data_IF_211646464107
#
_entry.id   IF_211646464107
#
_cell.length_a   1.000
_cell.length_b   1.000
_cell.length_c   1.000
_cell.angle_alpha   90.00
_cell.angle_beta   90.00
_cell.angle_gamma   90.00
#
_symmetry.space_group_name_H-M   'P 1'
#
loop_
_entity.id
_entity.type
_entity.pdbx_description
1 polymer ?
#
# COMPACT_ATOMS: atom_id res chain seq x y z
N UNK A 1 31.04 -21.74 12.94
CA UNK A 1 29.43 -21.43 12.28
C UNK A 1 29.35 -21.43 10.99
N UNK A 2 29.18 -20.27 10.43
CA UNK A 2 28.65 -20.37 9.01
C UNK A 2 29.05 -20.40 8.27
N UNK A 3 31.08 -20.62 8.49
CA UNK A 3 32.06 -21.00 6.94
C UNK A 3 31.59 -22.65 7.19
N UNK A 4 31.68 -23.05 8.34
CA UNK A 4 31.36 -25.05 8.23
C UNK A 4 30.06 -25.32 7.85
N UNK A 5 29.06 -24.59 7.98
CA UNK A 5 27.59 -24.64 7.28
C UNK A 5 28.35 -24.91 5.67
N UNK A 6 28.67 -23.52 5.20
CA UNK A 6 28.96 -23.48 3.67
C UNK A 6 30.10 -24.42 3.42
N UNK A 7 30.99 -24.93 4.26
CA UNK A 7 31.43 -26.22 3.61
C UNK A 7 30.95 -27.40 3.66
N UNK A 8 30.18 -27.70 5.04
CA UNK A 8 29.31 -29.05 4.77
C UNK A 8 28.08 -29.12 3.91
N UNK A 9 27.57 -28.22 3.54
CA UNK A 9 26.09 -28.55 3.45
C UNK A 9 26.13 -27.31 1.69
N UNK A 10 27.09 -26.29 1.72
CA UNK A 10 27.24 -25.79 0.47
C UNK A 10 26.44 -24.01 1.07
N UNK A 11 26.40 -23.11 0.08
CA UNK A 11 26.33 -21.67 0.68
C UNK A 11 24.50 -21.45 0.17
N UNK A 12 23.84 -22.58 -0.65
CA UNK A 12 22.26 -22.21 -0.30
C UNK A 12 21.83 -22.74 1.08
N UNK A 13 22.43 -23.51 1.78
CA UNK A 13 21.74 -23.85 3.43
C UNK A 13 21.78 -22.39 4.22
N UNK A 14 22.16 -21.44 3.64
CA UNK A 14 22.85 -20.37 4.72
C UNK A 14 21.74 -19.05 4.41
N UNK A 15 20.59 -18.59 5.19
CA UNK A 15 19.75 -17.66 4.85
C UNK A 15 20.28 -16.24 5.70
N UNK A 16 19.54 -15.27 5.67
CA UNK A 16 19.11 -14.14 6.44
C UNK A 16 17.84 -13.96 6.42
N UNK A 17 17.09 -13.56 7.22
CA UNK A 17 15.48 -12.65 7.34
C UNK A 17 15.75 -11.69 8.20
N UNK A 18 15.77 -10.20 7.41
CA UNK A 18 16.19 -9.24 8.30
C UNK A 18 14.99 -8.02 8.43
N UNK A 19 14.76 -7.56 9.62
CA UNK A 19 13.70 -7.05 10.48
C UNK A 19 13.59 -5.73 9.58
N UNK A 20 12.29 -5.79 8.52
CA UNK A 20 11.99 -3.96 7.99
C UNK A 20 12.11 -2.90 9.13
N UNK A 21 12.76 -2.98 10.32
CA UNK A 21 12.85 -1.91 11.52
C UNK A 21 14.26 -1.99 11.51
N UNK A 22 15.06 -2.82 11.35
CA UNK A 22 16.06 -2.74 10.90
C UNK A 22 17.23 -1.24 9.80
N UNK A 23 18.62 -1.05 10.69
CA UNK A 23 19.04 0.27 9.79
C UNK A 23 18.87 -0.20 8.29
N UNK A 24 19.10 0.76 7.32
CA UNK A 24 19.55 0.47 6.26
C UNK A 24 21.10 -0.24 6.37
N UNK A 25 22.12 0.31 6.80
CA UNK A 25 23.52 -0.23 6.74
C UNK A 25 23.42 -1.45 7.33
N UNK A 26 22.06 -2.19 8.78
CA UNK A 26 22.28 -3.23 8.68
C UNK A 26 21.65 -4.30 8.20
N UNK A 27 20.91 -3.79 6.78
CA UNK A 27 19.88 -4.67 6.40
C UNK A 27 21.13 -4.86 5.25
N UNK A 28 22.10 -3.40 4.19
CA UNK A 28 23.49 -3.66 3.63
C UNK A 28 24.05 -4.89 4.10
N UNK A 29 24.34 -5.01 5.05
CA UNK A 29 25.94 -5.35 5.97
C UNK A 29 25.55 -6.72 5.88
N UNK A 30 23.95 -7.59 6.45
CA UNK A 30 23.34 -8.58 6.36
C UNK A 30 23.52 -9.32 4.87
N UNK A 31 22.81 -8.60 3.94
CA UNK A 31 23.28 -8.96 2.40
C UNK A 31 24.58 -9.16 2.09
N UNK A 32 25.13 -8.32 2.10
CA UNK A 32 27.13 -8.02 1.81
C UNK A 32 27.68 -9.67 2.64
N UNK A 33 27.29 -9.69 3.65
CA UNK A 33 27.75 -11.00 4.62
C UNK A 33 27.25 -12.37 3.78
N UNK A 34 26.08 -12.35 3.83
CA UNK A 34 25.78 -13.38 2.42
C UNK A 34 26.07 -13.85 1.20
N UNK A 35 25.85 -12.92 0.85
CA UNK A 35 26.52 -12.85 -0.68
C UNK A 35 28.13 -12.96 -0.77
N UNK A 36 28.56 -12.37 0.06
CA UNK A 36 30.25 -12.67 0.57
C UNK A 36 30.48 -14.19 0.67
N UNK A 37 29.39 -15.18 1.29
CA UNK A 37 29.31 -16.73 1.91
C UNK A 37 28.90 -17.07 0.47
N UNK A 38 28.27 -16.29 -0.82
CA UNK A 38 28.15 -17.06 -1.88
C UNK A 38 26.40 -17.39 -1.47
N UNK A 39 25.76 -17.14 -1.04
CA UNK A 39 24.07 -17.25 -0.76
C UNK A 39 23.68 -15.70 -1.02
N UNK A 40 22.50 -16.02 -1.76
CA UNK A 40 21.48 -15.04 -2.47
C UNK A 40 19.79 -15.00 -1.25
N UNK A 41 19.99 -15.85 -0.29
CA UNK A 41 18.81 -15.99 0.40
C UNK A 41 18.76 -14.93 1.81
N UNK A 42 18.32 -13.87 1.43
CA UNK A 42 18.42 -12.57 1.68
C UNK A 42 17.00 -11.93 1.53
N UNK A 43 15.66 -11.71 2.62
CA UNK A 43 15.03 -11.05 2.50
C UNK A 43 14.31 -10.64 3.92
N UNK A 44 13.30 -10.08 3.70
CA UNK A 44 12.42 -8.83 4.83
C UNK A 44 11.04 -8.85 4.79
N UNK A 45 10.92 -9.83 4.54
CA UNK A 45 8.85 -9.73 3.90
C UNK A 45 8.68 -11.09 4.49
N UNK A 46 7.89 -10.29 5.74
CA UNK A 46 7.34 -12.05 6.72
C UNK A 46 5.79 -12.31 6.05
N UNK A 47 4.54 -11.69 5.19
CA UNK A 47 3.49 -11.76 5.58
C UNK A 47 3.40 -11.89 4.33
N UNK A 48 3.49 -11.83 3.04
CA UNK A 48 3.35 -11.19 1.43
C UNK A 48 2.92 -12.66 1.32
N UNK A 49 1.84 -12.70 0.83
CA UNK A 49 1.01 -13.71 0.28
C UNK A 49 1.33 -14.05 -1.37
N UNK A 50 2.20 -12.68 -2.06
CA UNK A 50 2.24 -12.02 -3.48
C UNK A 50 3.29 -11.44 -3.33
N UNK A 51 4.51 -11.54 -4.32
CA UNK A 51 5.59 -10.91 -4.72
C UNK A 51 5.00 -10.11 -5.99
N UNK A 52 5.24 -8.98 -5.87
CA UNK A 52 4.72 -7.69 -7.04
C UNK A 52 5.95 -8.18 -7.56
N UNK A 53 6.26 -8.76 -9.05
CA UNK A 53 7.23 -8.33 -9.65
C UNK A 53 7.03 -6.74 -10.08
N UNK A 54 8.02 -6.14 -9.51
CA UNK A 54 7.74 -4.18 -10.17
C UNK A 54 9.09 -3.74 -9.80
N UNK A 55 9.80 -3.27 -10.55
CA UNK A 55 10.84 -2.46 -10.45
C UNK A 55 10.94 -0.99 -9.58
N UNK A 56 11.50 -0.79 -8.34
CA UNK A 56 11.65 0.27 -7.44
C UNK A 56 11.12 -0.41 -5.85
N UNK A 57 10.83 0.81 -5.23
CA UNK A 57 10.30 0.76 -3.98
C UNK A 57 9.18 0.59 -3.93
N UNK A 58 9.20 -0.11 -3.17
CA UNK A 58 7.36 0.59 -2.31
C UNK A 58 6.86 1.38 -1.16
N UNK A 59 7.09 2.52 -1.50
CA UNK A 59 7.13 3.96 -0.55
C UNK A 59 5.76 4.71 -0.68
N UNK A 60 5.66 5.38 0.05
CA UNK A 60 4.25 6.65 0.32
C UNK A 60 3.64 6.79 -1.02
N UNK A 61 4.72 7.49 -2.43
CA UNK A 61 4.11 7.82 -3.39
C UNK A 61 4.26 9.42 -2.94
N UNK A 62 4.39 9.86 -2.03
CA UNK A 62 4.52 11.33 -1.85
C UNK A 62 5.36 11.80 -0.39
N UNK A 63 5.16 12.89 0.10
CA UNK A 63 5.58 13.38 1.43
C UNK A 63 4.74 12.89 2.10
N UNK A 64 5.49 12.75 3.67
CA UNK A 64 4.86 12.40 4.74
C UNK A 64 4.05 14.00 5.18
N UNK A 65 5.12 15.12 5.09
CA UNK A 65 4.10 16.33 5.21
C UNK A 65 2.76 16.69 4.27
N UNK A 66 2.80 16.59 3.06
CA UNK A 66 1.67 16.79 2.34
C UNK A 66 0.29 15.49 2.31
N UNK A 67 0.39 14.52 3.70
CA UNK A 67 -0.81 14.57 3.67
C UNK A 67 -1.74 15.18 4.13
N UNK A 68 -0.76 16.62 5.27
CA UNK A 68 -1.96 17.43 5.87
C UNK A 68 -2.63 17.90 5.24
N UNK A 69 -2.34 18.11 3.70
CA UNK A 69 -2.46 19.57 2.65
C UNK A 69 -3.74 18.33 1.76
N UNK A 70 -3.36 17.18 1.65
CA UNK A 70 -4.84 16.53 0.80
C UNK A 70 -6.01 16.61 0.86
N UNK A 71 -6.67 16.90 -0.19
CA UNK A 71 -8.05 17.42 -0.46
C UNK A 71 -8.81 15.97 -0.98
N UNK A 72 -8.10 15.08 -1.34
CA UNK A 72 -9.19 13.94 -1.95
C UNK A 72 -8.49 12.18 -1.42
N UNK A 73 -8.43 11.47 -0.63
CA UNK A 73 -7.80 9.65 -0.22
C UNK A 73 -8.80 9.15 -0.30
N UNK A 74 -8.28 7.80 -1.14
CA UNK A 74 -8.64 6.77 -1.12
C UNK A 74 -7.74 5.61 -0.24
N UNK A 75 -8.45 5.16 1.05
CA UNK A 75 -7.46 4.50 1.23
C UNK A 75 -7.90 3.17 1.31
N UNK A 76 -7.01 2.02 0.91
CA UNK A 76 -7.56 0.30 0.62
C UNK A 76 -6.34 -0.24 1.64
N UNK A 77 -7.46 -1.33 2.53
CA UNK A 77 -7.03 -2.40 3.31
C UNK A 77 -5.99 -1.99 4.17
N UNK A 78 -6.71 -1.23 5.08
CA UNK A 78 -6.07 -0.65 6.71
C UNK A 78 -7.03 0.00 7.38
N UNK A 79 -6.49 -0.31 8.72
CA UNK A 79 -7.11 0.59 10.06
C UNK A 79 -6.26 1.47 10.10
N UNK A 80 -6.62 2.76 9.47
CA UNK A 80 -5.59 3.74 9.54
C UNK A 80 -5.15 4.50 10.64
N UNK A 81 -5.87 4.53 11.31
CA UNK A 81 -5.54 5.05 12.82
C UNK A 81 -4.76 3.68 13.99
N UNK A 82 -4.79 2.71 13.49
CA UNK A 82 -4.00 1.48 14.68
C UNK A 82 -2.92 0.94 13.53
N UNK A 83 -2.93 1.08 12.43
CA UNK A 83 -1.90 0.70 11.60
C UNK A 83 -0.46 1.67 11.70
N UNK A 84 -1.04 2.95 11.46
CA UNK A 84 -0.52 3.75 10.86
C UNK A 84 -1.03 5.31 11.64
N UNK A 85 -0.45 5.27 12.66
CA UNK A 85 -1.43 6.42 13.64
C UNK A 85 -0.39 8.42 13.62
N UNK A 86 0.47 8.07 13.15
CA UNK A 86 1.10 9.85 12.10
C UNK A 86 0.24 10.13 11.10
N UNK A 87 0.46 9.30 10.38
CA UNK A 87 -0.73 9.20 8.73
C UNK A 87 -1.86 9.50 9.15
N UNK A 88 -2.64 8.99 9.82
CA UNK A 88 -4.29 9.57 10.65
C UNK A 88 -4.23 10.31 11.00
N UNK A 89 -3.36 10.85 11.72
CA UNK A 89 -3.24 12.24 12.29
C UNK A 89 -3.44 13.27 11.35
N UNK A 90 -2.21 13.32 10.09
CA UNK A 90 -1.75 14.06 9.45
C UNK A 90 -3.31 14.28 8.32
N UNK A 91 -3.83 12.68 7.98
CA UNK A 91 -4.82 13.09 6.96
C UNK A 91 -6.45 13.31 7.92
N UNK A 92 -6.13 13.52 8.94
CA UNK A 92 -7.17 14.46 10.13
C UNK A 92 -7.16 15.33 10.02
N UNK A 93 -5.60 16.11 9.87
CA UNK A 93 -5.85 17.24 10.16
C UNK A 93 -6.30 17.95 9.01
N UNK A 94 -5.85 17.46 7.51
CA UNK A 94 -6.58 17.77 5.73
C UNK A 94 -8.01 17.46 6.03
N UNK A 95 -8.91 16.47 6.90
CA UNK A 95 -10.12 16.49 6.83
C UNK A 95 -10.92 17.98 7.29
N UNK A 96 -10.20 18.47 8.37
CA UNK A 96 -10.53 19.42 8.83
C UNK A 96 -10.57 20.98 8.08
N UNK A 97 -9.74 20.65 7.68
CA UNK A 97 -9.55 21.78 6.04
C UNK A 97 -10.25 21.46 5.08
N UNK A 98 -11.17 20.41 4.93
CA UNK A 98 -12.62 19.71 4.38
C UNK A 98 -12.08 18.99 3.16
N UNK A 99 -10.90 17.91 3.36
CA UNK A 99 -10.79 17.18 2.98
C UNK A 99 -11.67 15.56 2.83
N UNK A 100 -11.54 15.04 1.50
CA UNK A 100 -12.89 13.87 1.52
C UNK A 100 -11.68 12.86 1.65
N UNK A 101 -12.08 11.82 2.82
CA UNK A 101 -11.48 10.76 2.54
C UNK A 101 -12.75 9.29 2.60
N UNK A 102 -12.11 8.73 1.38
CA UNK A 102 -12.95 7.55 1.48
C UNK A 102 -12.23 6.05 1.76
N UNK A 103 -12.64 5.50 1.55
CA UNK A 103 -12.19 3.88 2.07
C UNK A 103 -12.51 2.55 1.56
N UNK A 104 -11.77 1.57 0.83
CA UNK A 104 -12.16 0.06 0.63
C UNK A 104 -11.57 -0.94 1.76
N UNK A 105 -12.18 -1.16 2.48
CA UNK A 105 -11.90 -2.00 4.32
C UNK A 105 -13.02 -3.23 4.34
N UNK A 106 -12.36 -3.86 5.09
CA UNK A 106 -12.93 -5.10 5.74
C UNK A 106 -14.05 -4.04 6.75
N UNK A 107 -14.86 -5.14 7.62
CA UNK A 107 -15.35 -4.80 8.90
C UNK A 107 -14.22 -5.13 9.67
N UNK A 108 -13.01 -5.75 9.78
CA UNK A 108 -12.18 -5.57 10.73
C UNK A 108 -11.51 -4.56 10.87
N UNK A 109 -10.95 -3.76 9.85
CA UNK A 109 -10.62 -2.55 9.49
C UNK A 109 -11.23 -1.10 10.29
N UNK A 110 -13.02 -1.47 10.20
CA UNK A 110 -13.76 -0.75 11.10
C UNK A 110 -14.41 -1.10 12.51
N UNK A 111 -14.02 -2.05 12.78
CA UNK A 111 -14.98 -2.51 14.35
C UNK A 111 -14.41 -2.02 15.73
N UNK A 112 -14.00 -0.65 15.31
CA UNK A 112 -13.95 0.07 16.77
C UNK A 112 -14.79 1.28 16.61
N UNK A 113 -16.01 0.75 16.45
CA UNK A 113 -16.96 2.38 16.91
C UNK A 113 -16.71 3.97 15.54
N UNK A 114 -16.10 4.56 16.57
CA UNK A 114 -14.76 6.10 15.19
C UNK A 114 -13.58 5.25 14.93
N UNK A 115 -13.16 4.40 14.14
CA UNK A 115 -12.36 3.90 14.47
C UNK A 115 -11.34 4.26 13.86
N UNK A 116 -10.87 5.16 12.58
CA UNK A 116 -10.08 6.34 12.34
C UNK A 116 -9.89 7.45 12.64
N UNK A 117 -11.23 7.81 13.59
CA UNK A 117 -10.75 9.07 14.62
C UNK A 117 -11.09 10.51 13.40
N UNK A 118 -11.48 9.82 12.07
CA UNK A 118 -11.71 10.98 11.11
C UNK A 118 -12.85 10.57 10.39
N UNK A 119 -13.53 11.60 9.53
CA UNK A 119 -15.33 11.32 8.92
C UNK A 119 -14.40 10.28 7.71
N UNK A 120 -15.27 9.56 7.46
CA UNK A 120 -15.17 8.60 6.28
C UNK A 120 -16.10 9.47 5.25
N UNK A 121 -16.15 9.83 3.89
CA UNK A 121 -17.04 10.49 3.13
C UNK A 121 -17.74 9.19 2.38
N UNK A 122 -16.59 8.43 1.53
CA UNK A 122 -17.48 7.04 0.96
C UNK A 122 -16.62 5.91 1.43
N UNK A 123 -17.51 4.69 1.94
CA UNK A 123 -17.10 3.30 2.40
C UNK A 123 -17.10 2.39 1.58
N UNK A 124 -16.42 1.63 0.83
CA UNK A 124 -17.15 0.41 0.52
C UNK A 124 -16.44 -0.94 1.16
N UNK A 125 -17.90 -1.49 2.01
CA UNK A 125 -17.37 -2.49 2.99
C UNK A 125 -17.05 -3.90 2.26
N UNK A 126 -16.59 -4.67 2.16
CA UNK A 126 -16.33 -6.07 1.61
C UNK A 126 -15.06 -6.50 2.16
N UNK A 127 -15.50 -7.95 2.05
CA UNK A 127 -13.98 -8.90 2.45
C UNK A 127 -13.05 -8.50 1.71
N UNK A 128 -11.85 -8.70 2.05
CA UNK A 128 -10.90 -8.60 1.46
C UNK A 128 -10.52 -9.25 0.01
N UNK A 129 -11.09 -10.39 -0.33
CA UNK A 129 -11.41 -11.19 -1.72
C UNK A 129 -11.91 -10.07 -2.53
N UNK A 130 -12.99 -9.34 -2.29
CA UNK A 130 -13.66 -8.17 -2.98
C UNK A 130 -13.31 -7.06 -3.45
N UNK A 131 -11.89 -6.84 -2.72
CA UNK A 131 -11.12 -5.42 -2.50
C UNK A 131 -10.66 -4.91 -4.07
N UNK A 132 -10.09 -6.00 -4.93
CA UNK A 132 -9.59 -5.66 -6.27
C UNK A 132 -10.62 -5.70 -6.91
N UNK A 133 -12.13 -6.43 -6.83
CA UNK A 133 -13.32 -5.91 -7.69
C UNK A 133 -13.41 -4.42 -7.49
N UNK A 134 -13.87 -3.95 -6.22
CA UNK A 134 -14.19 -3.11 -5.96
C UNK A 134 -13.25 -1.63 -6.31
N UNK A 135 -11.94 -2.32 -5.99
CA UNK A 135 -11.29 -1.29 -7.41
C UNK A 135 -11.49 -1.18 -8.82
N UNK A 136 -12.03 -2.25 -9.36
CA UNK A 136 -12.36 -2.48 -10.38
C UNK A 136 -13.43 -1.35 -10.78
N UNK A 137 -14.20 -1.74 -10.15
CA UNK A 137 -15.68 -0.55 -10.32
C UNK A 137 -14.97 0.97 -9.67
N UNK A 138 -14.38 1.08 -9.41
CA UNK A 138 -14.48 2.26 -9.09
C UNK A 138 -13.42 2.80 -10.52
N UNK A 139 -12.18 2.05 -11.08
CA UNK A 139 -11.68 1.96 -12.30
C UNK A 139 -12.96 2.46 -13.17
N UNK A 140 -13.83 1.35 -13.39
CA UNK A 140 -14.82 1.25 -14.38
C UNK A 140 -15.60 3.06 -14.78
N UNK A 141 -15.82 3.45 -13.19
CA UNK A 141 -16.80 4.49 -12.53
C UNK A 141 -15.77 5.50 -13.28
N UNK A 142 -14.64 6.09 -13.07
CA UNK A 142 -13.24 6.81 -13.57
C UNK A 142 -13.35 6.74 -15.11
N UNK A 143 -13.79 5.57 -15.87
CA UNK A 143 -13.31 5.44 -17.02
C UNK A 143 -14.57 6.05 -17.89
N UNK A 144 -15.92 5.77 -17.34
CA UNK A 144 -16.74 6.57 -17.78
C UNK A 144 -17.14 7.33 -17.75
N UNK A 145 -16.57 7.88 -16.91
CA UNK A 145 -16.33 9.65 -16.45
C UNK A 145 -15.19 10.77 -17.51
N UNK A 146 -14.36 10.00 -17.79
CA UNK A 146 -13.11 10.34 -18.44
C UNK A 146 -13.85 9.98 -20.36
N UNK A 147 -14.18 9.30 -20.72
CA UNK A 147 -14.43 8.57 -21.94
C UNK A 147 -13.54 7.37 -22.34
N UNK A 148 -13.00 6.73 -21.56
CA UNK A 148 -11.74 5.64 -21.78
C UNK A 148 -12.13 4.43 -21.58
N UNK A 149 -11.28 3.59 -22.05
CA UNK A 149 -11.53 2.24 -21.86
C UNK A 149 -11.04 2.02 -20.26
N UNK A 150 -11.75 1.19 -19.62
CA UNK A 150 -11.49 0.45 -18.14
C UNK A 150 -10.43 -0.50 -17.98
N UNK A 151 -9.20 -0.82 -17.40
CA UNK A 151 -8.32 -1.44 -17.40
C UNK A 151 -8.83 -2.89 -16.55
N UNK A 152 -10.09 -3.46 -16.42
CA UNK A 152 -10.86 -4.38 -16.18
C UNK A 152 -12.32 -4.17 -16.28
N UNK A 153 -12.89 -5.54 -15.97
CA UNK A 153 -13.97 -5.65 -15.99
C UNK A 153 -14.59 -5.21 -14.33
N UNK A 154 -15.60 -4.53 -14.65
CA UNK A 154 -16.02 -3.12 -13.46
C UNK A 154 -17.47 -2.37 -13.82
N UNK A 155 -18.42 -2.38 -12.46
CA UNK A 155 -19.58 -2.50 -12.43
C UNK A 155 -19.52 -0.79 -11.85
N UNK A 156 -19.92 0.54 -12.40
CA UNK A 156 -19.76 1.77 -12.11
C UNK A 156 -21.28 1.53 -11.08
N UNK A 157 -20.69 1.20 -9.89
CA UNK A 157 -22.32 1.31 -8.84
C UNK A 157 -22.21 2.26 -8.32
N UNK A 158 -23.31 3.09 -7.72
CA UNK A 158 -23.50 4.42 -6.87
C UNK A 158 -22.19 4.37 -6.04
N UNK A 159 -21.68 3.42 -5.27
CA UNK A 159 -20.40 4.02 -4.54
C UNK A 159 -18.97 4.42 -5.43
N UNK A 160 -19.32 3.20 -6.27
CA UNK A 160 -17.67 3.51 -6.89
C UNK A 160 -17.76 4.68 -7.94
N UNK A 161 -19.03 5.34 -8.57
CA UNK A 161 -19.49 6.55 -8.67
C UNK A 161 -18.98 7.47 -7.93
N UNK A 162 -19.47 7.65 -6.79
CA UNK A 162 -19.08 8.67 -5.55
C UNK A 162 -17.48 8.59 -5.57
N UNK A 163 -16.70 7.53 -5.00
CA UNK A 163 -15.60 7.82 -4.86
C UNK A 163 -14.57 8.30 -6.57
N UNK A 164 -15.20 7.94 -7.28
CA UNK A 164 -14.61 8.30 -8.61
C UNK A 164 -15.06 9.52 -8.81
N UNK A 165 -15.89 10.20 -8.35
CA UNK A 165 -15.99 11.56 -8.42
C UNK A 165 -15.15 12.65 -7.55
N UNK A 166 -15.47 11.74 -6.28
CA UNK A 166 -14.42 12.62 -5.46
C UNK A 166 -12.82 12.74 -5.71
N UNK A 167 -12.59 11.62 -6.50
CA UNK A 167 -10.86 11.45 -6.81
C UNK A 167 -10.76 12.44 -8.37
N UNK A 168 -11.84 12.89 -8.63
CA UNK A 168 -11.56 13.48 -10.06
C UNK A 168 -11.76 15.18 -9.72
N UNK A 169 -12.59 15.12 -8.75
CA UNK A 169 -12.24 17.12 -7.99
C UNK A 169 -10.99 16.82 -7.08
N UNK A 170 -10.45 18.42 -7.21
CA UNK A 170 -9.27 18.38 -6.30
C UNK A 170 -8.45 18.34 -6.94
N UNK A 171 -7.01 18.86 -6.22
CA UNK A 171 -5.71 19.26 -7.16
C UNK A 171 -4.34 17.93 -6.33
N UNK A 172 -4.89 18.46 -4.99
CA UNK A 172 -3.87 16.90 -3.81
C UNK A 172 -4.49 16.26 -3.82
N UNK A 173 -4.40 14.80 -4.37
CA UNK A 173 -5.22 13.69 -4.58
C UNK A 173 -4.19 12.60 -4.29
N UNK A 174 -4.52 11.38 -3.33
CA UNK A 174 -3.65 10.25 -2.85
C UNK A 174 -4.31 9.13 -2.82
N UNK A 175 -3.77 8.03 -3.48
CA UNK A 175 -4.67 6.49 -3.00
C UNK A 175 -3.53 5.69 -2.27
N UNK A 176 -3.93 5.08 -1.30
CA UNK A 176 -2.68 5.14 -0.08
C UNK A 176 -3.67 3.09 0.32
N UNK A 177 -2.49 2.22 0.09
CA UNK A 177 -2.29 1.18 -0.31
C UNK A 177 -2.36 0.95 1.20
N UNK A 178 -3.00 0.16 2.42
CA UNK A 178 -2.69 -0.15 3.83
C UNK A 178 -1.68 -1.31 3.64
N UNK A 179 -1.69 -2.52 5.05
CA UNK A 179 -1.09 -3.14 5.23
C UNK A 179 -1.74 -4.16 4.72
N UNK A 180 -2.77 -4.38 4.97
CA UNK A 180 -3.97 -5.66 4.70
C UNK A 180 -3.86 -5.53 3.01
N UNK A 181 -3.80 -4.91 2.00
CA UNK A 181 -3.28 -4.82 0.76
C UNK A 181 -2.27 -5.00 0.27
N UNK A 182 -1.47 -4.39 0.82
CA UNK A 182 0.17 -4.62 0.57
C UNK A 182 0.66 -6.56 0.83
N UNK A 183 -0.50 -6.95 2.16
CA UNK A 183 -0.51 -8.41 1.71
C UNK A 183 -1.28 -9.27 1.45
N UNK A 184 -2.02 -9.18 0.66
CA UNK A 184 -2.84 -9.68 0.00
C UNK A 184 -2.18 -10.53 -1.33
N UNK A 185 -3.49 -11.66 -1.34
CA UNK A 185 -3.06 -12.31 -2.17
C UNK A 185 -2.82 -12.24 -3.61
N UNK A 186 -3.47 -10.71 -3.92
CA UNK A 186 -3.27 -10.54 -5.19
C UNK A 186 -2.84 -8.64 -5.18
N UNK A 187 -2.03 -8.53 -4.24
CA UNK A 187 -1.43 -7.42 -4.02
C UNK A 187 -0.77 -6.80 -5.49
N UNK A 188 -0.72 -7.37 -6.32
CA UNK A 188 -0.34 -7.15 -7.76
C UNK A 188 -1.33 -5.92 -8.33
N UNK A 189 -2.61 -7.41 -8.44
CA UNK A 189 -4.07 -6.53 -9.17
C UNK A 189 -4.26 -5.51 -8.45
N UNK A 190 -4.30 -5.53 -6.88
CA UNK A 190 -4.67 -3.93 -6.30
C UNK A 190 -3.65 -2.62 -6.84
N UNK A 191 -2.55 -3.07 -7.04
CA UNK A 191 -1.73 -1.95 -7.42
C UNK A 191 -1.95 -1.60 -8.42
N UNK A 192 -2.15 -2.39 -9.56
CA UNK A 192 -2.06 -2.03 -10.93
C UNK A 192 -3.88 -1.32 -10.90
N UNK A 193 -4.36 -1.58 -10.18
CA UNK A 193 -5.62 -0.76 -10.44
C UNK A 193 -5.92 0.42 -9.99
N UNK A 194 -4.61 0.91 -8.81
CA UNK A 194 -4.71 2.15 -7.93
C UNK A 194 -3.65 3.08 -9.00
N UNK A 195 -2.41 2.30 -9.56
CA UNK A 195 -2.36 3.11 -10.44
C UNK A 195 -2.83 3.94 -11.52
N UNK A 196 -3.55 2.57 -12.11
CA UNK A 196 -4.17 3.09 -13.60
C UNK A 196 -5.70 4.61 -12.98
N UNK A 197 -5.97 4.18 -11.79
CA UNK A 197 -6.78 4.97 -11.39
C UNK A 197 -6.30 6.59 -11.28
N UNK A 198 -4.62 6.35 -10.16
CA UNK A 198 -4.37 7.64 -10.19
C UNK A 198 -3.56 8.39 -11.45
N UNK A 199 -3.36 7.48 -12.70
CA UNK A 199 -2.64 8.24 -13.88
C UNK A 199 -4.13 9.10 -14.51
N UNK A 200 -5.16 8.50 -13.89
CA UNK A 200 -6.35 9.18 -14.81
C UNK A 200 -7.00 10.19 -13.82
N UNK A 201 -6.42 9.97 -12.56
CA UNK A 201 -7.17 11.18 -11.86
C UNK A 201 -6.33 12.15 -11.31
N UNK A 202 -4.83 12.05 -11.92
CA UNK A 202 -4.07 12.76 -10.79
C UNK A 202 -3.23 12.59 -9.57
N UNK A 203 -3.73 10.95 -8.76
CA UNK A 203 -3.74 11.16 -7.55
C UNK A 203 -2.37 10.63 -7.89
N UNK A 204 -1.74 10.46 -6.15
CA UNK A 204 -0.50 9.94 -6.11
C UNK A 204 -0.79 8.59 -5.88
N UNK A 205 -0.07 7.43 -6.21
CA UNK A 205 -0.34 6.18 -5.50
C UNK A 205 0.63 6.08 -4.59
N UNK A 206 0.62 5.34 -3.59
CA UNK A 206 1.19 4.85 -2.44
C UNK A 206 0.90 4.02 -1.46
N UNK A 207 2.12 3.56 -1.04
CA UNK A 207 1.90 2.50 0.39
C UNK A 207 2.10 3.25 1.63
N UNK A 208 1.16 2.32 2.79
CA UNK A 208 1.42 2.84 4.12
C UNK A 208 2.07 2.09 4.37
N UNK A 209 3.77 2.16 4.78
CA UNK A 209 4.47 1.31 5.12
C UNK A 209 4.40 0.92 6.30
N UNK A 210 4.61 -0.79 6.14
CA UNK A 210 4.08 -1.56 7.40
C UNK A 210 5.27 -1.23 8.56
N UNK A 211 6.70 -0.98 8.29
CA UNK A 211 7.54 -0.78 9.53
C UNK A 211 8.39 0.52 9.24
N UNK A 212 9.32 1.35 10.55
CA UNK A 212 10.22 2.12 10.22
C UNK A 212 11.10 2.26 9.22
N UNK A 213 11.27 0.89 8.62
CA UNK A 213 12.16 1.39 7.45
C UNK A 213 12.07 -0.20 6.21
N UNK A 214 10.93 0.10 6.12
CA UNK A 214 10.35 -0.70 4.99
C UNK A 214 11.19 -0.55 3.96
N UNK A 215 11.23 1.14 3.62
CA UNK A 215 11.68 1.56 2.61
C UNK A 215 12.72 1.41 2.44
N UNK A 216 13.84 1.78 3.45
CA UNK A 216 15.46 1.46 2.91
C UNK A 216 15.63 0.13 2.54
N UNK A 217 15.09 -0.76 3.93
CA UNK A 217 15.53 -2.37 3.83
C UNK A 217 15.43 -2.93 2.19
N UNK A 218 14.29 -2.27 1.57
CA UNK A 218 13.87 -2.81 0.02
C UNK A 218 14.83 -1.88 -0.23
N UNK A 219 15.62 -0.96 -0.20
CA UNK A 219 17.31 -0.37 -1.08
C UNK A 219 18.38 -1.18 -0.76
N UNK A 220 18.28 -1.66 0.49
CA UNK A 220 20.06 -2.25 1.14
C UNK A 220 19.89 -3.74 0.17
N UNK A 221 18.74 -4.26 -0.66
CA UNK A 221 18.93 -5.63 -1.40
C UNK A 221 20.08 -5.37 -2.14
#
# INVERSE_FOLDING_TARGET
>A
GLKNIQRDHGAASIGALVSPHSTVEEAYLAGALLRGLGSDNVDARLRRAEFVAGEGVQWLGTSIASLSSLQRVLVVGSNLRKDHPLFALRIRQATRQGAQVSAIVGRRELASGNAWALPLTHTVLSDASGWAQALADVAAAVAAAKGVAAPAAGQANAQAQAIAQSLLSGERKAILLGNAAAHHANASSLLVLANWIGEQTGASVGYLTEAANTVGVQWAK
#
